data_IF_411906163518
#
_entry.id   IF_411906163518
#
_cell.length_a   1.000
_cell.length_b   1.000
_cell.length_c   1.000
_cell.angle_alpha   90.00
_cell.angle_beta   90.00
_cell.angle_gamma   90.00
#
_symmetry.space_group_name_H-M   'P 1'
#
loop_
_entity.id
_entity.type
_entity.pdbx_description
1 polymer ?
#
# COMPACT_ATOMS: atom_id res chain seq x y z
N UNK A 1 8.14 -3.03 -22.57
CA UNK A 1 8.86 -4.08 -21.93
C UNK A 1 8.58 -4.21 -20.86
N UNK A 2 8.08 -5.82 -20.17
CA UNK A 2 7.16 -5.52 -19.14
C UNK A 2 8.01 -5.40 -17.77
N UNK A 3 7.35 -4.62 -17.19
CA UNK A 3 7.60 -3.99 -15.71
C UNK A 3 6.43 -5.11 -14.66
N UNK A 4 5.95 -6.20 -15.23
CA UNK A 4 5.25 -7.29 -14.13
C UNK A 4 6.37 -7.72 -13.35
N UNK A 5 6.22 -6.18 -12.58
CA UNK A 5 7.26 -7.08 -11.21
C UNK A 5 5.91 -7.75 -10.13
N UNK A 6 5.31 -8.09 -10.57
CA UNK A 6 4.30 -9.19 -9.62
C UNK A 6 4.87 -10.55 -9.72
N UNK A 7 6.16 -10.84 -8.84
CA UNK A 7 6.43 -12.07 -8.28
C UNK A 7 6.83 -11.97 -6.72
N UNK A 8 6.63 -11.30 -5.43
CA UNK A 8 6.76 -11.74 -4.68
C UNK A 8 6.20 -12.86 -3.99
N UNK A 9 6.51 -13.84 -4.21
CA UNK A 9 6.09 -15.46 -3.88
C UNK A 9 6.02 -15.31 -2.53
N UNK A 10 5.31 -14.63 -1.97
CA UNK A 10 4.86 -15.19 -0.21
C UNK A 10 3.89 -16.39 -0.19
N UNK A 11 4.74 -17.69 -0.57
CA UNK A 11 4.05 -18.81 -0.10
C UNK A 11 4.00 -18.87 1.35
N UNK A 12 3.74 -18.15 1.69
CA UNK A 12 3.35 -18.72 3.31
C UNK A 12 1.59 -19.20 3.15
N UNK A 13 1.82 -20.60 3.62
CA UNK A 13 0.52 -21.17 3.26
C UNK A 13 -0.34 -20.73 4.51
N UNK A 14 -1.09 -19.42 4.49
CA UNK A 14 -2.68 -18.92 4.61
C UNK A 14 -3.30 -19.38 3.55
N UNK A 15 -3.71 -20.74 4.28
CA UNK A 15 -4.95 -20.98 3.47
C UNK A 15 -6.54 -21.03 3.94
N UNK A 16 -6.59 -19.27 5.07
CA UNK A 16 -7.08 -18.58 5.27
C UNK A 16 -7.42 -17.77 4.20
N UNK A 17 -8.54 -17.90 3.46
CA UNK A 17 -9.56 -17.25 2.72
C UNK A 17 -10.03 -16.35 3.12
N UNK A 18 -9.66 -14.62 2.37
CA UNK A 18 -10.65 -13.95 2.27
C UNK A 18 -11.18 -13.54 1.03
N UNK A 19 -12.62 -14.85 0.97
CA UNK A 19 -13.09 -14.73 -0.53
C UNK A 19 -14.09 -13.39 -0.82
N UNK A 20 -14.20 -12.64 0.17
CA UNK A 20 -15.20 -11.57 0.22
C UNK A 20 -14.55 -10.32 0.80
N UNK A 21 -14.99 -8.86 0.63
CA UNK A 21 -15.09 -7.99 1.60
C UNK A 21 -15.48 -8.29 2.64
N UNK A 22 -16.53 -8.76 3.05
CA UNK A 22 -16.79 -9.13 4.53
C UNK A 22 -16.54 -10.19 5.10
N UNK A 23 -15.37 -10.60 5.03
CA UNK A 23 -14.54 -11.47 5.15
C UNK A 23 -13.62 -11.00 6.02
N UNK A 24 -12.90 -9.92 4.78
CA UNK A 24 -11.73 -9.16 5.66
C UNK A 24 -11.39 -9.03 7.43
N UNK A 25 -12.96 -8.29 7.40
CA UNK A 25 -12.74 -7.54 8.95
C UNK A 25 -12.90 -9.13 9.85
N UNK A 26 -13.32 -9.55 9.52
CA UNK A 26 -13.59 -10.85 10.21
C UNK A 26 -12.02 -11.84 10.53
N UNK A 27 -11.55 -12.01 9.74
CA UNK A 27 -10.44 -12.27 9.34
C UNK A 27 -9.36 -12.00 10.10
N UNK A 28 -9.22 -10.24 9.86
CA UNK A 28 -8.47 -9.22 10.69
C UNK A 28 -8.58 -9.13 12.28
N UNK A 29 -9.96 -9.10 12.52
CA UNK A 29 -10.18 -9.57 14.14
C UNK A 29 -9.89 -10.54 14.88
N UNK A 30 -9.56 -11.77 14.26
CA UNK A 30 -8.76 -13.11 15.17
C UNK A 30 -7.50 -12.76 14.83
N UNK A 31 -6.68 -12.20 13.43
CA UNK A 31 -5.39 -11.47 14.12
C UNK A 31 -4.84 -11.24 14.94
N UNK A 32 -5.87 -9.79 15.06
CA UNK A 32 -5.98 -9.00 15.95
C UNK A 32 -5.48 -9.31 17.74
N UNK A 33 -7.01 -10.17 17.98
CA UNK A 33 -6.88 -11.09 19.25
C UNK A 33 -5.77 -11.47 19.62
N UNK A 34 -4.96 -12.24 18.91
CA UNK A 34 -4.03 -12.99 19.11
C UNK A 34 -2.49 -11.94 18.60
N UNK A 35 -2.58 -10.85 18.57
CA UNK A 35 -1.63 -10.04 18.10
C UNK A 35 -1.01 -8.82 19.58
N UNK A 36 0.28 -9.21 19.76
CA UNK A 36 0.67 -8.06 20.83
C UNK A 36 1.04 -6.66 20.72
N UNK A 37 0.04 -5.41 20.71
CA UNK A 37 -0.08 -4.12 20.56
C UNK A 37 0.68 -3.67 21.40
N UNK A 38 1.63 -2.71 20.71
CA UNK A 38 2.78 -1.91 21.14
C UNK A 38 2.92 -0.39 20.63
N UNK A 39 1.81 0.48 20.92
CA UNK A 39 2.36 1.83 20.53
C UNK A 39 3.86 2.64 20.18
N UNK A 40 4.14 2.12 21.04
CA UNK A 40 5.77 2.73 21.05
C UNK A 40 7.10 1.83 20.02
N UNK A 41 6.47 0.05 19.74
CA UNK A 41 6.87 -0.37 18.75
C UNK A 41 6.89 0.05 17.10
N UNK A 42 7.66 0.28 16.55
CA UNK A 42 7.70 1.31 14.98
C UNK A 42 8.15 0.23 14.01
N UNK A 43 8.64 -1.24 14.42
CA UNK A 43 9.42 -2.09 13.76
C UNK A 43 8.25 -2.63 12.32
N UNK A 44 6.68 -2.73 12.66
CA UNK A 44 6.19 -2.73 11.03
C UNK A 44 5.65 -1.63 10.37
N UNK A 45 5.89 -0.22 11.31
CA UNK A 45 5.46 0.91 10.99
C UNK A 45 6.22 1.42 9.68
N UNK A 46 7.90 1.00 10.28
CA UNK A 46 9.18 1.56 9.71
C UNK A 46 9.67 0.50 8.29
N UNK A 47 8.83 -0.88 8.64
CA UNK A 47 8.79 -1.79 7.50
C UNK A 47 8.42 -0.91 6.14
N UNK A 48 6.99 -0.70 6.48
CA UNK A 48 5.63 -0.53 5.68
C UNK A 48 6.18 0.89 4.58
N UNK A 49 7.16 1.85 5.80
CA UNK A 49 7.52 3.34 5.16
C UNK A 49 8.83 2.79 4.28
N UNK A 50 9.95 1.30 4.63
CA UNK A 50 10.93 1.40 3.87
C UNK A 50 10.53 0.62 2.25
N UNK A 51 9.27 -0.21 3.04
CA UNK A 51 8.85 -0.88 1.28
C UNK A 51 8.31 0.20 0.60
N UNK A 52 7.66 1.40 0.85
CA UNK A 52 6.90 2.72 0.05
C UNK A 52 7.90 3.38 -0.39
N UNK A 53 8.79 3.51 0.16
CA UNK A 53 10.78 4.11 0.16
C UNK A 53 10.73 3.46 -1.03
N UNK A 54 11.15 2.22 -1.24
CA UNK A 54 11.73 0.90 -2.36
C UNK A 54 10.79 0.82 -3.42
N UNK A 55 10.09 0.73 -3.33
CA UNK A 55 9.23 0.43 -4.30
C UNK A 55 8.14 1.38 -5.03
N UNK A 56 8.37 2.61 -4.34
CA UNK A 56 6.97 3.53 -5.20
C UNK A 56 7.42 4.79 -5.04
N UNK A 57 8.26 5.16 -4.09
CA UNK A 57 9.12 6.25 -4.05
C UNK A 57 10.27 6.58 -4.85
N UNK A 58 10.88 5.34 -4.81
CA UNK A 58 12.17 5.69 -5.25
C UNK A 58 12.16 5.78 -6.81
N UNK A 59 12.98 6.43 -7.67
CA UNK A 59 13.15 6.11 -9.45
C UNK A 59 13.15 4.76 -9.90
N UNK A 60 14.04 3.93 -9.75
CA UNK A 60 14.19 2.64 -9.42
C UNK A 60 13.71 1.79 -8.45
N UNK A 61 13.69 0.59 -8.82
CA UNK A 61 13.15 -0.79 -7.89
C UNK A 61 14.30 -0.67 -7.17
N UNK A 62 14.42 -0.94 -5.76
CA UNK A 62 15.30 -0.59 -4.82
C UNK A 62 14.88 -1.97 -3.85
N UNK A 63 13.87 -2.78 -3.72
CA UNK A 63 13.58 -4.05 -3.34
C UNK A 63 15.10 -4.64 -3.32
N UNK A 64 15.36 -5.02 -2.31
CA UNK A 64 16.25 -6.21 -2.14
C UNK A 64 16.09 -7.29 -1.23
N UNK A 65 16.68 -8.66 -1.84
CA UNK A 65 16.86 -9.35 -1.16
C UNK A 65 16.75 -9.54 0.82
N UNK A 66 16.98 -8.78 1.25
CA UNK A 66 17.12 -8.14 2.57
C UNK A 66 15.77 -7.80 3.44
N UNK A 67 15.05 -6.96 2.49
CA UNK A 67 13.68 -6.06 2.91
C UNK A 67 12.71 -7.70 2.82
N UNK A 68 12.99 -8.22 1.43
CA UNK A 68 12.63 -9.66 1.70
C UNK A 68 12.65 -10.53 3.29
N UNK A 69 13.64 -10.47 3.54
CA UNK A 69 14.26 -11.47 4.92
C UNK A 69 13.07 -10.90 5.93
N UNK A 70 13.50 -9.36 5.66
CA UNK A 70 13.08 -8.80 7.03
C UNK A 70 11.31 -9.11 7.08
N UNK A 71 10.88 -8.87 6.60
CA UNK A 71 9.49 -9.05 6.02
C UNK A 71 9.05 -10.40 6.68
N UNK A 72 9.87 -11.54 6.11
CA UNK A 72 9.95 -13.01 6.19
C UNK A 72 9.96 -12.66 8.08
N UNK A 73 11.10 -12.83 8.25
CA UNK A 73 11.44 -12.59 10.13
C UNK A 73 10.74 -11.86 11.41
N UNK A 74 10.23 -10.61 10.37
CA UNK A 74 8.81 -9.91 11.44
C UNK A 74 7.50 -10.88 11.02
N UNK A 75 7.16 -11.49 9.81
CA UNK A 75 5.90 -12.03 9.60
C UNK A 75 5.46 -13.63 10.57
N UNK A 76 7.15 -14.15 10.71
CA UNK A 76 7.01 -15.42 10.70
C UNK A 76 7.31 -15.30 12.61
N UNK A 77 7.61 -14.45 12.81
CA UNK A 77 8.41 -14.29 14.81
C UNK A 77 6.59 -14.12 15.26
N UNK A 78 5.99 -14.55 16.20
CA UNK A 78 4.71 -14.70 16.77
C UNK A 78 4.93 -13.64 18.20
N UNK A 79 5.97 -13.24 18.25
CA UNK A 79 6.48 -12.33 19.12
C UNK A 79 6.30 -10.41 18.52
N UNK A 80 6.71 -10.89 17.41
CA UNK A 80 6.51 -9.55 16.55
C UNK A 80 5.29 -8.57 17.00
N UNK A 81 5.73 -7.17 17.38
CA UNK A 81 4.53 -5.93 18.42
C UNK A 81 3.86 -5.77 16.64
N UNK A 82 2.18 -5.89 16.62
CA UNK A 82 1.52 -4.97 15.88
C UNK A 82 1.70 -5.61 14.50
N UNK A 83 1.81 -7.10 14.75
CA UNK A 83 1.81 -7.98 13.43
C UNK A 83 0.34 -8.03 12.86
N UNK A 84 -0.46 -7.84 13.94
CA UNK A 84 -2.12 -7.88 12.88
C UNK A 84 -1.57 -6.88 11.57
N UNK A 85 -1.14 -5.61 11.72
CA UNK A 85 -0.71 -4.36 10.87
C UNK A 85 -0.15 -5.05 9.43
N UNK A 86 0.97 -5.77 9.81
CA UNK A 86 1.99 -6.62 9.20
C UNK A 86 0.90 -7.64 8.06
N UNK A 87 0.05 -8.22 8.86
CA UNK A 87 -0.34 -9.43 8.38
C UNK A 87 -1.69 -8.47 7.27
N UNK A 88 -2.71 -7.99 7.69
CA UNK A 88 -3.47 -7.36 7.28
C UNK A 88 -2.92 -6.53 5.47
N UNK A 89 -1.39 -5.75 5.86
CA UNK A 89 -0.80 -5.63 4.78
C UNK A 89 -0.26 -6.44 3.52
N UNK A 90 0.36 -7.86 3.96
CA UNK A 90 0.45 -9.30 3.19
C UNK A 90 -0.43 -9.90 2.69
N UNK A 91 -1.79 -9.76 3.69
CA UNK A 91 -3.07 -9.83 2.93
C UNK A 91 -3.61 -9.38 1.28
N UNK A 92 -3.33 -8.35 1.61
CA UNK A 92 -3.74 -6.98 0.46
C UNK A 92 -3.04 -6.97 -0.71
N UNK A 93 -1.51 -7.30 -0.39
CA UNK A 93 0.03 -7.39 -1.03
C UNK A 93 -0.49 -8.85 -1.72
N UNK A 94 -1.01 -9.84 -1.50
CA UNK A 94 -0.97 -11.20 -1.83
C UNK A 94 -2.32 -11.40 -2.87
N UNK A 95 -3.86 -10.32 -2.61
CA UNK A 95 -4.20 -10.34 -3.21
C UNK A 95 -4.37 -9.13 -4.84
N UNK A 96 -4.21 -8.27 -4.47
CA UNK A 96 -3.18 -8.08 -5.46
C UNK A 96 -2.23 -8.49 -6.23
N UNK A 97 -1.48 -8.99 -5.82
CA UNK A 97 -0.97 -9.83 -6.67
C UNK A 97 -1.34 -11.24 -8.02
N UNK A 98 -2.38 -11.66 -7.13
CA UNK A 98 -3.35 -13.00 -7.45
C UNK A 98 -3.76 -12.13 -8.47
N UNK A 99 -4.90 -11.73 -8.44
CA UNK A 99 -5.89 -10.89 -9.12
C UNK A 99 -5.33 -10.71 -10.66
N UNK A 100 -3.70 -9.58 -10.51
CA UNK A 100 -2.87 -9.20 -11.50
C UNK A 100 -2.53 -10.37 -12.98
N UNK A 101 -2.05 -11.80 -12.05
CA UNK A 101 -1.43 -13.11 -12.17
C UNK A 101 -2.14 -13.92 -13.06
N UNK A 102 -3.37 -13.61 -12.31
CA UNK A 102 -4.69 -14.56 -13.06
C UNK A 102 -5.12 -13.78 -13.85
N UNK A 103 -5.43 -12.70 -13.87
CA UNK A 103 -5.90 -11.66 -15.05
C UNK A 103 -7.19 -11.85 -14.76
N UNK A 104 -7.96 -11.81 -13.74
CA UNK A 104 -8.92 -11.62 -13.05
C UNK A 104 -9.08 -10.12 -12.65
N UNK A 105 -10.61 -10.12 -12.62
CA UNK A 105 -11.06 -8.47 -12.27
C UNK A 105 -10.80 -8.42 -10.65
N UNK A 106 -10.43 -7.09 -9.79
CA UNK A 106 -9.70 -6.57 -9.05
C UNK A 106 -10.99 -6.76 -8.05
N UNK A 107 -10.86 -7.46 -6.90
CA UNK A 107 -12.10 -7.60 -5.94
C UNK A 107 -11.98 -5.88 -5.22
N UNK A 108 -12.70 -5.24 -5.59
CA UNK A 108 -12.11 -3.54 -5.33
C UNK A 108 -12.87 -3.70 -3.61
N UNK A 109 -14.13 -4.50 -3.77
CA UNK A 109 -14.84 -4.04 -1.86
C UNK A 109 -13.67 -4.56 -1.21
N UNK A 110 -13.04 -5.89 -1.30
CA UNK A 110 -11.94 -6.19 -0.28
C UNK A 110 -11.02 -5.37 -0.22
N UNK A 111 -10.54 -4.44 -1.35
CA UNK A 111 -9.22 -3.91 -1.46
C UNK A 111 -9.62 -2.54 -0.55
N UNK A 112 -10.72 -2.18 -0.46
CA UNK A 112 -11.49 -0.97 -0.04
C UNK A 112 -11.52 -1.12 1.53
N UNK A 113 -12.05 -2.27 1.44
CA UNK A 113 -12.02 -2.99 3.00
C UNK A 113 -11.02 -3.11 4.04
N UNK A 114 -10.17 -3.53 3.23
CA UNK A 114 -8.70 -3.74 3.92
C UNK A 114 -7.61 -2.99 4.14
N UNK A 115 -7.96 -1.72 2.96
CA UNK A 115 -7.27 -0.34 3.33
C UNK A 115 -7.91 0.27 4.11
N UNK A 116 -9.00 0.73 4.46
CA UNK A 116 -9.55 1.24 5.75
C UNK A 116 -9.41 1.03 6.90
N UNK A 117 -9.38 -0.41 7.19
CA UNK A 117 -9.00 -1.30 8.53
C UNK A 117 -7.24 -0.30 8.32
N UNK A 118 -6.39 -0.99 7.70
CA UNK A 118 -4.82 -0.75 7.75
C UNK A 118 -5.15 0.51 7.89
N UNK A 119 -5.84 1.86 7.02
CA UNK A 119 -5.62 3.28 7.45
C UNK A 119 -6.20 3.60 9.19
N UNK A 120 -7.17 3.00 9.44
CA UNK A 120 -7.78 2.64 10.79
C UNK A 120 -6.56 2.58 11.90
N UNK A 121 -6.23 1.03 11.80
CA UNK A 121 -5.18 0.57 12.51
C UNK A 121 -3.90 1.11 13.20
N UNK A 122 -3.37 1.38 12.03
CA UNK A 122 -2.16 2.48 11.59
C UNK A 122 -2.24 3.67 12.67
N UNK A 123 -3.25 4.19 12.56
CA UNK A 123 -3.60 5.75 13.07
C UNK A 123 -3.67 5.53 14.35
N UNK A 124 -4.69 4.22 14.70
CA UNK A 124 -4.75 3.95 15.96
C UNK A 124 -3.62 3.29 16.95
N UNK A 125 -2.95 2.90 16.19
CA UNK A 125 -1.82 2.23 16.92
C UNK A 125 -0.28 3.52 17.05
N UNK A 126 -0.23 4.19 15.86
CA UNK A 126 1.23 4.94 16.01
C UNK A 126 0.56 6.49 15.85
N UNK A 127 -0.31 6.78 15.87
CA UNK A 127 -0.77 8.50 15.31
C UNK A 127 -0.64 8.88 14.12
N UNK A 128 -0.41 7.94 13.13
CA UNK A 128 0.15 8.50 11.98
C UNK A 128 -0.37 7.05 10.80
N UNK A 129 -0.48 7.39 9.74
CA UNK A 129 -0.84 6.48 8.54
C UNK A 129 0.50 6.39 7.55
N UNK A 130 0.54 4.93 7.76
CA UNK A 130 2.30 5.49 6.10
C UNK A 130 1.89 5.62 4.65
N UNK A 131 2.27 6.35 4.45
CA UNK A 131 1.99 6.96 3.01
C UNK A 131 1.40 5.73 1.44
N UNK A 132 2.17 4.53 1.75
CA UNK A 132 1.77 3.35 0.79
C UNK A 132 0.19 3.26 1.05
N UNK A 133 -0.54 3.10 2.58
CA UNK A 133 -1.89 3.13 2.39
C UNK A 133 -3.08 4.46 1.35
N UNK A 134 -2.27 5.44 1.71
CA UNK A 134 -3.43 6.64 0.88
C UNK A 134 -3.35 6.27 -0.60
N UNK A 135 -1.96 5.75 -1.31
CA UNK A 135 -1.65 5.23 -2.47
C UNK A 135 -2.35 4.69 -2.85
N UNK A 136 -2.42 2.77 -2.32
CA UNK A 136 -3.44 2.03 -2.38
C UNK A 136 -5.03 1.67 -2.21
N UNK A 137 -5.03 2.84 -0.98
CA UNK A 137 -6.34 3.40 -0.76
C UNK A 137 -6.63 3.88 -1.91
N UNK A 138 -6.53 5.06 -2.31
CA UNK A 138 -6.75 5.70 -3.40
C UNK A 138 -7.10 5.01 -4.64
N UNK A 139 -5.99 3.93 -5.32
CA UNK A 139 -6.24 2.98 -5.89
C UNK A 139 -7.74 2.16 -6.04
N UNK A 140 -7.76 1.61 -5.23
CA UNK A 140 -8.65 0.72 -4.59
C UNK A 140 -9.90 1.40 -4.57
N UNK A 141 -10.45 2.73 -4.43
CA UNK A 141 -11.37 3.36 -5.08
C UNK A 141 -11.53 4.05 -5.42
N UNK A 142 -10.35 4.06 -6.67
CA UNK A 142 -10.97 4.27 -8.00
C UNK A 142 -11.52 3.26 -8.98
N UNK A 143 -10.41 2.27 -8.54
CA UNK A 143 -11.16 1.03 -9.07
C UNK A 143 -12.26 0.66 -8.50
N UNK A 144 -12.81 1.26 -7.54
CA UNK A 144 -14.38 0.95 -6.79
C UNK A 144 -15.27 2.18 -7.96
N UNK A 145 -14.71 2.69 -8.77
CA UNK A 145 -15.78 3.88 -9.30
C UNK A 145 -16.21 4.79 -7.98
N UNK A 146 -15.14 5.01 -6.95
CA UNK A 146 -15.76 6.19 -5.82
C UNK A 146 -14.41 7.38 -5.95
N UNK A 147 -14.80 7.49 -7.22
CA UNK A 147 -13.64 9.00 -8.19
C UNK A 147 -13.25 10.28 -7.00
N UNK A 148 -14.78 10.75 -6.06
CA UNK A 148 -14.06 11.48 -4.87
C UNK A 148 -13.88 11.28 -3.74
N UNK A 149 -13.93 10.07 -2.94
CA UNK A 149 -13.18 9.18 -2.49
C UNK A 149 -11.75 9.25 -2.63
N UNK A 150 -11.41 8.58 -3.40
CA UNK A 150 -10.04 8.51 -4.32
C UNK A 150 -9.63 10.00 -4.05
N UNK A 151 -9.82 10.76 -4.73
CA UNK A 151 -9.85 12.10 -4.81
C UNK A 151 -9.34 13.17 -3.55
N UNK A 152 -10.68 12.60 -2.15
CA UNK A 152 -10.05 13.43 -1.11
C UNK A 152 -8.90 12.42 -0.23
N UNK A 153 -8.69 11.21 -0.49
CA UNK A 153 -7.52 10.02 -0.10
C UNK A 153 -6.62 11.00 -0.40
N UNK A 154 -6.41 11.10 -1.85
CA UNK A 154 -4.77 11.44 -2.40
C UNK A 154 -4.72 13.31 -2.19
N UNK A 155 -5.52 13.83 -1.82
CA UNK A 155 -5.56 15.02 -1.10
C UNK A 155 -5.36 15.59 -0.10
N UNK A 156 -5.66 14.33 1.20
CA UNK A 156 -4.59 14.22 2.37
C UNK A 156 -3.90 13.20 2.14
N UNK A 157 -3.28 12.69 2.16
CA UNK A 157 -2.12 11.90 1.44
C UNK A 157 -1.01 12.79 1.52
N UNK A 158 -1.17 13.45 0.09
CA UNK A 158 0.00 14.73 -0.40
C UNK A 158 -0.51 15.67 1.00
N UNK A 159 -1.26 16.33 2.03
CA UNK A 159 -0.82 17.19 2.77
C UNK A 159 -0.13 16.35 4.30
N UNK A 160 -0.03 15.08 4.26
CA UNK A 160 0.84 14.53 5.23
C UNK A 160 2.25 14.48 4.79
N UNK A 161 2.44 14.11 3.20
CA UNK A 161 3.35 13.66 2.69
C UNK A 161 3.84 14.21 1.61
N UNK A 162 3.81 15.99 1.15
CA UNK A 162 3.83 16.20 0.34
C UNK A 162 4.88 16.46 -0.78
N UNK A 163 5.75 15.51 -0.83
CA UNK A 163 7.23 14.95 -1.15
C UNK A 163 6.75 13.82 -2.03
N UNK A 164 5.52 13.15 -1.53
CA UNK A 164 5.51 11.76 -2.44
C UNK A 164 5.21 12.22 -4.17
N UNK A 165 6.05 11.52 -4.62
CA UNK A 165 6.05 11.30 -5.93
C UNK A 165 5.07 10.98 -6.53
N UNK A 166 4.10 9.75 -6.22
CA UNK A 166 2.93 9.15 -6.76
C UNK A 166 2.22 9.71 -6.13
N UNK A 167 1.16 10.45 -5.22
CA UNK A 167 0.55 10.97 -4.49
C UNK A 167 0.65 12.83 -5.60
N UNK A 168 1.82 13.16 -5.86
CA UNK A 168 1.97 14.32 -6.99
C UNK A 168 1.19 14.33 -7.82
N UNK A 169 1.70 12.37 -8.56
CA UNK A 169 1.28 12.19 -9.78
C UNK A 169 -0.70 11.71 -10.20
N UNK A 170 -0.89 10.95 -9.12
CA UNK A 170 -2.29 11.07 -8.48
C UNK A 170 -2.98 12.45 -8.67
N UNK A 171 -2.37 13.00 -7.79
CA UNK A 171 -3.20 14.36 -7.68
C UNK A 171 -2.81 15.42 -8.91
N UNK A 172 -1.95 15.38 -10.31
CA UNK A 172 -1.86 16.06 -11.54
C UNK A 172 -3.16 15.30 -12.17
N UNK A 173 -3.24 13.50 -12.15
CA UNK A 173 -4.04 13.12 -13.07
C UNK A 173 -5.61 13.72 -12.39
N UNK A 174 -5.70 13.72 -11.28
CA UNK A 174 -7.22 14.51 -10.98
C UNK A 174 -7.81 15.56 -11.74
N UNK A 175 -6.74 16.75 -11.14
CA UNK A 175 -6.74 18.22 -11.44
C UNK A 175 -6.46 18.32 -12.44
N UNK A 176 -5.40 18.06 -13.14
CA UNK A 176 -4.30 18.42 -14.40
C UNK A 176 -3.60 20.24 -14.13
N UNK A 177 -3.39 20.02 -12.85
CA UNK A 177 -2.69 21.32 -12.18
C UNK A 177 -1.47 21.45 -12.85
N UNK A 178 -1.42 22.81 -13.42
CA UNK A 178 0.31 22.73 -13.91
C UNK A 178 1.49 23.24 -13.24
N UNK A 179 1.48 23.41 -11.77
CA UNK A 179 2.27 23.76 -10.91
C UNK A 179 2.77 22.28 -10.69
N UNK A 180 1.90 21.00 -10.27
CA UNK A 180 1.78 19.97 -9.95
C UNK A 180 2.73 19.49 -11.69
N UNK A 181 2.59 19.40 -12.42
CA UNK A 181 3.29 18.93 -13.48
C UNK A 181 4.12 19.45 -13.46
N UNK A 182 4.74 20.53 -13.82
CA UNK A 182 6.07 21.43 -13.75
C UNK A 182 7.02 20.69 -12.90
N UNK A 183 6.66 20.75 -11.77
CA UNK A 183 7.50 19.94 -10.14
C UNK A 183 7.81 18.66 -10.87
N UNK A 184 7.01 17.25 -11.50
CA UNK A 184 7.15 16.36 -11.55
C UNK A 184 8.17 16.49 -13.08
N UNK A 185 7.96 16.96 -13.58
CA UNK A 185 8.65 17.19 -15.21
C UNK A 185 10.27 17.57 -14.81
N UNK A 186 10.15 18.96 -13.64
CA UNK A 186 11.81 18.93 -13.38
C UNK A 186 12.42 18.39 -12.16
N UNK A 187 11.45 17.91 -11.38
CA UNK A 187 12.29 17.72 -10.65
C UNK A 187 12.15 15.34 -10.40
N UNK A 188 11.38 15.16 -11.40
CA UNK A 188 11.28 13.06 -10.77
C UNK A 188 11.27 12.87 -12.54
N UNK A 189 11.32 13.48 -13.11
CA UNK A 189 11.40 13.37 -14.80
C UNK A 189 11.85 11.86 -15.29
N UNK A 190 12.65 10.99 -14.39
CA UNK A 190 12.96 9.62 -13.90
C UNK A 190 12.30 8.64 -13.46
N UNK A 191 11.19 8.95 -12.36
CA UNK A 191 10.67 8.47 -11.85
C UNK A 191 9.57 7.62 -12.82
N UNK A 192 9.04 6.45 -12.29
CA UNK A 192 8.60 5.06 -13.01
C UNK A 192 7.25 5.41 -13.60
N UNK A 193 6.77 6.77 -12.44
CA UNK A 193 5.03 6.92 -13.01
C UNK A 193 5.09 7.71 -13.71
N UNK A 194 5.94 8.97 -13.29
CA UNK A 194 6.14 10.04 -14.45
C UNK A 194 6.12 9.75 -16.14
N UNK A 195 6.83 8.39 -16.19
CA UNK A 195 7.22 8.09 -17.32
C UNK A 195 5.95 6.77 -18.04
N UNK A 196 5.22 6.28 -16.86
CA UNK A 196 4.38 5.39 -17.24
C UNK A 196 3.35 6.26 -17.46
N UNK A 197 2.40 7.25 -17.44
CA UNK A 197 1.37 8.25 -17.22
C UNK A 197 1.65 9.36 -18.24
N UNK A 198 2.91 9.19 -19.22
CA UNK A 198 3.34 10.10 -19.99
C UNK A 198 3.55 11.51 -19.56
N UNK A 199 3.80 12.00 -18.76
CA UNK A 199 3.90 13.24 -17.95
C UNK A 199 4.89 14.07 -18.57
N UNK A 200 4.93 15.36 -19.56
CA UNK A 200 5.65 15.80 -20.05
C UNK A 200 5.10 17.29 -20.45
#
# INVERSE_FOLDING_TARGET
>A
MKKLIFLFFFCIGLNTFAQSASQVNSVFQKIKEGAKIDKNDRAVYDLLDEFYNKNLQSEKDEMTPETVERIEKLASNPDTKNLHILMLFLMYQQHISRTAMVGKPSDTEFQIEAMTLLEKETKDVYGKVPAIIYIYKAEALDGGGKKNEAKATVDQGLKEYPDSVPLKVYSYLNTKDAALKNDLVKNHSNHWMVQQFEIK
#
